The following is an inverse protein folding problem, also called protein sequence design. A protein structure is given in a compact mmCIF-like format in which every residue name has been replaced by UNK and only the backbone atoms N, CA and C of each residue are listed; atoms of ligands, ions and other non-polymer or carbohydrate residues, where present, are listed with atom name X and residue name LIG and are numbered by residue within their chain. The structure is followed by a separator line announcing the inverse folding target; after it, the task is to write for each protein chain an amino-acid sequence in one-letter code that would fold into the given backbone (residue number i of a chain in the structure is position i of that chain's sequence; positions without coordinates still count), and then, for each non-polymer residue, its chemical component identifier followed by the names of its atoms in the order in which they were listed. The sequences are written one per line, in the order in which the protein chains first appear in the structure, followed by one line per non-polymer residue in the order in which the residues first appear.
data_IF_509826045456
#
_entry.id   IF_509826045456
#
_cell.length_a   1.000
_cell.length_b   1.000
_cell.length_c   1.000
_cell.angle_alpha   90.00
_cell.angle_beta   90.00
_cell.angle_gamma   90.00
#
_symmetry.space_group_name_H-M   'P 1'
#
loop_
_entity.id
_entity.type
_entity.pdbx_description
1 polymer ?
#
# COMPACT_ATOMS: atom_id res chain seq x y z
N UNK A 1 -16.63 -1.35 14.21
CA UNK A 1 -16.06 -1.96 13.13
C UNK A 1 -17.13 -2.94 12.18
N UNK A 2 -18.03 -4.18 12.59
CA UNK A 2 -19.15 -4.71 12.00
C UNK A 2 -20.35 -3.83 11.57
N UNK A 3 -20.89 -2.94 12.43
CA UNK A 3 -21.85 -2.33 12.08
C UNK A 3 -21.42 -1.08 11.06
N UNK A 4 -20.04 -0.63 11.17
CA UNK A 4 -19.57 0.41 10.48
C UNK A 4 -19.88 -0.37 8.72
N UNK A 5 -19.28 -1.86 8.38
CA UNK A 5 -19.12 -2.60 7.30
C UNK A 5 -20.52 -2.79 7.25
N UNK A 6 -21.71 -3.08 8.07
CA UNK A 6 -22.77 -3.24 7.84
C UNK A 6 -23.95 -2.35 7.19
N UNK A 7 -23.45 -0.96 7.55
CA UNK A 7 -23.94 0.25 7.21
C UNK A 7 -23.58 0.79 5.78
N UNK A 8 -22.31 0.24 5.61
CA UNK A 8 -21.98 0.67 3.92
C UNK A 8 -21.90 -0.62 3.09
N UNK A 9 -21.90 -1.71 3.59
CA UNK A 9 -22.21 -3.04 2.98
C UNK A 9 -23.61 -3.89 3.34
N UNK A 10 -25.06 -3.03 3.27
CA UNK A 10 -26.03 -3.57 4.06
C UNK A 10 -25.96 -5.38 3.40
N UNK A 11 -26.01 -6.36 4.26
CA UNK A 11 -26.45 -7.90 4.03
C UNK A 11 -25.24 -8.64 3.42
N UNK A 12 -23.93 -7.99 3.27
CA UNK A 12 -23.01 -8.20 2.42
C UNK A 12 -22.25 -9.42 3.72
N UNK A 13 -22.11 -10.77 2.66
CA UNK A 13 -21.14 -11.98 4.13
C UNK A 13 -19.96 -11.15 4.31
N UNK A 14 -19.06 -10.26 3.81
CA UNK A 14 -17.80 -9.55 3.80
C UNK A 14 -18.02 -9.03 5.44
N UNK A 15 -19.09 -8.60 5.66
CA UNK A 15 -19.45 -7.81 7.20
C UNK A 15 -18.59 -8.73 7.88
N UNK A 16 -18.82 -9.94 7.96
CA UNK A 16 -18.06 -11.45 8.82
C UNK A 16 -16.91 -11.64 9.00
N UNK A 17 -16.41 -11.04 7.64
CA UNK A 17 -15.03 -10.84 7.78
C UNK A 17 -14.08 -10.67 8.80
N UNK A 18 -15.02 -9.27 9.37
CA UNK A 18 -14.23 -8.80 10.63
C UNK A 18 -14.03 -9.14 12.03
N UNK A 19 -14.82 -10.71 11.92
CA UNK A 19 -14.65 -11.44 13.23
C UNK A 19 -13.79 -12.91 12.77
N UNK A 20 -12.79 -12.67 11.75
CA UNK A 20 -11.94 -13.75 11.75
C UNK A 20 -10.62 -13.18 10.91
N UNK A 21 -10.20 -11.80 10.83
CA UNK A 21 -9.35 -10.98 10.04
C UNK A 21 -8.70 -10.17 10.92
N UNK A 22 -7.51 -10.00 11.32
CA UNK A 22 -6.74 -8.75 12.08
C UNK A 22 -7.04 -7.44 11.90
N UNK A 23 -7.51 -6.95 12.49
CA UNK A 23 -7.95 -5.39 12.44
C UNK A 23 -6.82 -4.74 12.56
N UNK A 24 -6.18 -4.36 11.85
CA UNK A 24 -4.85 -3.61 11.43
C UNK A 24 -4.79 -1.61 11.58
N UNK A 25 -4.55 -1.02 12.31
CA UNK A 25 -3.90 0.64 12.10
C UNK A 25 -2.37 0.30 11.92
N UNK A 26 -2.10 1.02 10.69
CA UNK A 26 -1.19 1.62 11.02
C UNK A 26 -0.61 3.35 11.35
N UNK A 27 0.05 3.73 11.72
CA UNK A 27 0.68 4.98 11.93
C UNK A 27 1.53 5.49 10.80
N UNK A 28 1.11 7.01 11.09
CA UNK A 28 2.19 7.61 9.71
C UNK A 28 3.59 6.75 9.65
N UNK A 29 4.12 6.28 9.10
CA UNK A 29 5.56 6.27 8.65
C UNK A 29 5.26 4.46 9.26
N UNK A 30 4.73 3.90 9.50
CA UNK A 30 4.32 2.29 9.61
C UNK A 30 4.18 1.52 8.10
N UNK A 31 4.25 0.37 7.74
CA UNK A 31 3.97 0.11 6.19
C UNK A 31 3.88 -1.65 6.94
N UNK A 32 3.06 -2.36 5.81
CA UNK A 32 2.32 -3.11 5.78
C UNK A 32 2.47 -4.10 4.61
N UNK A 33 3.38 -5.13 4.61
CA UNK A 33 3.42 -6.22 3.65
C UNK A 33 2.26 -6.90 3.19
N UNK A 34 1.58 -7.31 1.91
CA UNK A 34 0.57 -8.04 2.00
C UNK A 34 1.44 -9.01 0.82
N UNK A 35 0.98 -10.33 1.45
CA UNK A 35 1.80 -11.72 0.46
C UNK A 35 0.75 -11.86 -0.59
N UNK A 36 1.30 -12.75 -1.59
CA UNK A 36 0.18 -13.21 -2.33
C UNK A 36 -1.12 -14.65 -2.12
N UNK A 37 -2.05 -13.98 -2.28
CA UNK A 37 -3.33 -14.72 -1.74
C UNK A 37 -3.74 -14.06 -0.35
N UNK A 38 -2.96 -13.69 0.43
CA UNK A 38 -3.46 -13.50 0.95
C UNK A 38 -4.92 -12.42 1.30
N UNK A 39 -6.19 -12.40 1.56
CA UNK A 39 -6.81 -11.60 1.52
C UNK A 39 -7.32 -10.17 2.50
N UNK A 40 -7.58 -9.36 2.44
CA UNK A 40 -7.12 -7.84 3.41
C UNK A 40 -8.07 -7.18 2.29
N UNK A 41 -8.52 -6.05 3.19
CA UNK A 41 -9.51 -4.46 2.76
C UNK A 41 -8.85 -3.37 3.18
N UNK A 42 -8.72 -2.44 2.61
CA UNK A 42 -8.46 -1.30 3.10
C UNK A 42 -10.19 -0.41 3.57
N UNK A 43 -9.89 -0.01 4.93
CA UNK A 43 -11.17 0.70 5.61
C UNK A 43 -11.53 1.91 5.28
N UNK A 44 -10.00 2.47 5.75
CA UNK A 44 -10.17 4.00 6.20
C UNK A 44 -8.78 4.46 5.96
N UNK A 45 -8.62 5.67 5.60
CA UNK A 45 -7.10 6.84 5.76
C UNK A 45 -6.63 6.65 3.95
N UNK A 46 -5.43 7.49 4.64
CA UNK A 46 -4.70 7.85 3.33
C UNK A 46 -3.28 6.51 3.36
N UNK A 47 -2.81 5.67 2.46
CA UNK A 47 -1.55 5.12 1.77
C UNK A 47 -0.87 5.51 0.90
N UNK A 48 0.37 5.18 0.84
CA UNK A 48 0.86 4.86 -0.37
C UNK A 48 0.97 3.56 -0.50
N UNK A 49 0.38 2.82 -1.69
CA UNK A 49 0.00 1.48 -2.39
C UNK A 49 1.23 0.90 -3.50
N UNK A 50 2.29 0.45 -3.59
CA UNK A 50 3.36 0.13 -4.33
C UNK A 50 2.80 -1.43 -4.72
N UNK A 51 2.66 -2.05 -5.82
CA UNK A 51 2.32 -3.42 -6.20
C UNK A 51 3.23 -3.83 -7.25
N UNK A 52 3.31 -5.00 -7.70
CA UNK A 52 3.87 -5.39 -8.73
C UNK A 52 3.25 -5.02 -10.04
N UNK A 53 3.35 -5.11 -10.82
CA UNK A 53 2.21 -4.62 -12.34
C UNK A 53 1.44 -5.94 -12.80
N UNK A 54 0.61 -6.04 -11.86
CA UNK A 54 -0.59 -7.08 -12.19
C UNK A 54 -2.02 -6.38 -11.94
N UNK A 55 -2.92 -6.73 -12.20
CA UNK A 55 -4.23 -6.50 -11.29
C UNK A 55 -5.48 -7.79 -11.44
N UNK A 56 -4.29 -8.73 -11.26
CA UNK A 56 -4.93 -9.74 -10.72
C UNK A 56 -5.49 -9.61 -9.44
N UNK A 57 -6.88 -9.17 -9.66
CA UNK A 57 -7.76 -8.96 -8.48
C UNK A 57 -8.54 -10.25 -7.86
N UNK A 58 -9.05 -11.04 -6.25
CA UNK A 58 -10.13 -11.94 -6.76
C UNK A 58 -10.68 -11.28 -5.57
N UNK A 59 -12.19 -10.67 -5.45
CA UNK A 59 -13.23 -10.27 -4.72
C UNK A 59 -13.93 -11.15 -3.83
N UNK A 60 -12.80 -10.83 -1.91
CA UNK A 60 -14.21 -11.72 -1.16
C UNK A 60 -15.19 -11.76 -0.71
N UNK A 61 -15.22 -10.52 -0.75
CA UNK A 61 -16.58 -9.46 0.19
C UNK A 61 -16.38 -7.91 -0.18
N UNK A 62 -17.40 -7.19 0.75
CA UNK A 62 -17.20 -5.67 0.41
C UNK A 62 -17.57 -5.17 -0.52
N UNK A 63 -18.59 -5.98 -1.44
CA UNK A 63 -18.44 -5.61 -2.94
C UNK A 63 -19.90 -5.95 -3.50
N UNK A 64 -20.50 -5.21 -4.20
CA UNK A 64 -21.81 -5.53 -5.27
C UNK A 64 -21.24 -6.48 -6.19
N UNK A 65 -19.83 -6.36 -6.42
CA UNK A 65 -19.62 -7.09 -8.08
C UNK A 65 -19.08 -8.43 -7.85
N UNK A 66 -19.52 -8.98 -8.64
CA UNK A 66 -19.55 -10.98 -8.74
C UNK A 66 -17.98 -11.41 -8.20
N UNK A 67 -18.32 -12.57 -7.49
CA UNK A 67 -17.48 -13.14 -6.45
C UNK A 67 -17.45 -14.58 -7.05
N UNK A 68 -16.10 -14.92 -7.44
CA UNK A 68 -15.52 -16.40 -8.25
C UNK A 68 -15.28 -17.28 -6.61
N UNK A 69 -16.24 -17.70 -5.85
CA UNK A 69 -15.77 -18.09 -4.38
C UNK A 69 -14.84 -19.66 -4.35
N UNK A 70 -15.44 -20.41 -5.46
CA UNK A 70 -14.52 -21.44 -5.71
C UNK A 70 -12.89 -21.42 -5.80
N UNK A 71 -13.02 -19.94 -6.67
CA UNK A 71 -11.57 -19.78 -7.07
C UNK A 71 -10.88 -19.24 -6.02
N UNK A 72 -11.74 -18.42 -5.38
CA UNK A 72 -10.83 -17.66 -4.05
C UNK A 72 -10.62 -18.64 -3.40
N UNK A 73 -11.51 -19.52 -2.66
CA UNK A 73 -11.54 -21.20 -1.71
C UNK A 73 -10.05 -21.88 -2.40
N UNK A 74 -9.67 -21.86 -3.31
CA UNK A 74 -8.96 -22.33 -4.04
C UNK A 74 -7.42 -22.06 -3.91
N UNK A 75 -7.37 -20.46 -3.91
CA UNK A 75 -6.17 -19.97 -3.85
C UNK A 75 -5.84 -19.33 -2.70
N UNK A 76 -6.54 -19.26 -1.47
CA UNK A 76 -5.70 -18.48 -0.16
C UNK A 76 -5.41 -19.74 0.88
N UNK A 77 -4.28 -18.77 0.83
CA UNK A 77 -3.11 -19.27 1.84
C UNK A 77 -3.68 -19.26 3.24
N UNK A 78 -4.18 -20.40 4.08
CA UNK A 78 -4.77 -20.52 5.63
C UNK A 78 -3.65 -21.20 6.07
N UNK A 79 -2.40 -20.30 6.27
CA UNK A 79 -1.57 -21.19 6.93
C UNK A 79 -0.98 -20.32 8.27
N UNK A 80 -1.26 -18.67 7.94
CA UNK A 80 -0.49 -18.05 8.46
C UNK A 80 -2.03 -17.04 9.81
N UNK A 81 -1.87 -17.68 10.70
CA UNK A 81 -2.90 -17.06 11.57
C UNK A 81 -2.53 -16.25 12.17
N UNK A 82 -0.94 -15.48 11.84
CA UNK A 82 -0.70 -14.58 12.79
C UNK A 82 -0.82 -13.44 12.85
N UNK A 83 -0.49 -12.18 13.37
CA UNK A 83 -0.91 -11.00 13.46
C UNK A 83 0.08 -10.86 12.31
N UNK A 84 -0.12 -9.63 11.23
CA UNK A 84 0.97 -9.56 10.41
C UNK A 84 1.90 -8.60 10.78
N UNK A 85 3.33 -8.65 10.27
CA UNK A 85 4.22 -7.91 11.27
C UNK A 85 4.38 -6.34 10.64
N UNK A 86 3.91 -5.34 10.80
CA UNK A 86 4.11 -3.77 10.78
C UNK A 86 5.94 -3.80 10.52
N UNK A 87 5.90 -3.14 9.85
CA UNK A 87 7.32 -2.47 9.03
C UNK A 87 7.88 -1.27 9.46
N UNK A 88 8.48 -0.57 10.01
CA UNK A 88 8.70 0.49 10.62
C UNK A 88 9.83 1.01 9.73
N UNK A 89 10.34 0.25 8.53
CA UNK A 89 11.87 0.61 8.01
C UNK A 89 12.77 0.81 8.91
N UNK A 90 13.98 1.22 8.09
CA UNK A 90 15.03 1.11 8.86
C UNK A 90 15.90 2.47 7.95
N UNK A 91 16.35 3.53 8.89
CA UNK A 91 16.93 4.75 8.74
C UNK A 91 18.23 4.47 7.78
N UNK A 92 18.51 5.13 6.62
CA UNK A 92 19.22 5.32 5.75
C UNK A 92 20.03 6.82 5.79
N UNK A 93 19.52 7.76 6.47
CA UNK A 93 19.94 9.18 6.68
C UNK A 93 19.23 9.77 7.73
N UNK A 94 19.08 10.96 7.93
CA UNK A 94 18.37 11.58 8.83
C UNK A 94 16.55 12.20 8.36
N UNK A 95 16.42 12.16 6.98
CA UNK A 95 15.27 12.16 6.28
C UNK A 95 14.57 10.73 5.63
N UNK A 96 15.87 9.93 5.18
CA UNK A 96 15.28 9.30 4.44
C UNK A 96 15.37 7.47 5.32
N UNK A 97 14.04 7.06 5.18
CA UNK A 97 13.79 5.77 6.27
C UNK A 97 13.51 5.01 4.71
N UNK A 98 14.11 3.50 4.60
CA UNK A 98 13.81 2.20 3.69
C UNK A 98 12.94 1.34 3.88
N UNK A 99 12.42 1.07 3.81
CA UNK A 99 11.10 0.03 3.57
C UNK A 99 11.92 -1.31 2.84
N UNK A 100 11.91 -2.46 3.05
CA UNK A 100 12.68 -3.84 2.22
C UNK A 100 11.26 -4.48 2.82
N UNK A 101 10.65 -4.73 1.82
CA UNK A 101 9.44 -6.12 1.69
C UNK A 101 10.43 -7.49 1.58
N UNK A 102 9.70 -8.71 1.53
CA UNK A 102 10.05 -9.72 1.64
C UNK A 102 10.32 -10.23 0.15
N UNK A 103 10.51 -9.53 -0.92
CA UNK A 103 10.87 -9.81 -2.30
C UNK A 103 11.59 -8.64 -2.88
N UNK A 104 11.97 -9.09 -3.98
CA UNK A 104 13.17 -8.40 -5.15
C UNK A 104 12.62 -7.18 -5.81
N UNK A 105 11.56 -7.12 -5.99
CA UNK A 105 10.82 -6.56 -7.25
C UNK A 105 10.92 -5.11 -7.43
N UNK A 106 10.50 -4.62 -6.01
CA UNK A 106 11.00 -2.72 -5.71
C UNK A 106 10.91 -2.82 -4.30
N UNK A 107 11.94 -1.83 -3.81
CA UNK A 107 12.30 -1.21 -2.12
C UNK A 107 11.48 0.47 -2.17
N UNK A 108 11.16 0.50 -1.13
CA UNK A 108 10.44 2.05 -0.95
C UNK A 108 10.85 2.79 -0.08
N UNK A 109 11.42 3.97 -0.34
CA UNK A 109 12.34 5.24 0.05
C UNK A 109 11.49 6.41 0.82
N UNK A 110 11.44 6.66 2.08
CA UNK A 110 10.26 7.50 2.37
C UNK A 110 11.46 8.98 2.82
N UNK A 111 10.82 9.83 2.23
CA UNK A 111 11.47 11.08 2.48
C UNK A 111 10.87 11.85 3.17
N UNK A 112 11.43 12.53 4.64
CA UNK A 112 10.53 13.86 4.91
C UNK A 112 11.91 14.66 5.08
N UNK A 113 11.75 15.99 4.23
CA UNK A 113 12.59 16.96 4.18
C UNK A 113 11.88 18.27 5.71
N UNK A 114 12.89 18.90 5.97
CA UNK A 114 12.76 20.13 6.77
C UNK A 114 12.96 21.21 5.68
N UNK A 115 11.86 22.63 6.13
CA UNK A 115 11.84 23.30 5.07
C UNK A 115 13.77 23.83 4.79
N UNK A 116 13.81 24.26 3.56
CA UNK A 116 15.10 24.41 3.03
C UNK A 116 16.00 23.70 3.26
N UNK A 117 15.86 22.15 3.63
CA UNK A 117 16.49 20.81 3.65
C UNK A 117 16.97 20.45 2.14
N UNK A 118 17.90 19.71 2.32
CA UNK A 118 18.18 18.75 0.65
C UNK A 118 18.83 17.66 1.75
N UNK A 119 18.35 16.19 0.53
CA UNK A 119 19.32 14.93 0.41
C UNK A 119 19.27 14.56 -0.65
N UNK A 120 20.44 13.46 -0.89
CA UNK A 120 20.44 12.87 -2.09
C UNK A 120 20.65 11.54 -1.59
N UNK A 121 19.66 10.92 -3.24
CA UNK A 121 19.53 9.43 -2.91
C UNK A 121 20.52 8.90 -3.68
N UNK A 122 21.06 7.63 -2.82
CA UNK A 122 22.18 6.71 -3.22
C UNK A 122 21.85 6.37 -4.98
N UNK A 123 22.55 6.28 -5.68
CA UNK A 123 22.44 5.62 -7.27
C UNK A 123 22.71 3.75 -6.90
N UNK A 124 21.08 3.39 -7.34
CA UNK A 124 21.21 1.94 -7.34
C UNK A 124 21.87 1.48 -8.51
N UNK A 125 22.69 0.54 -7.99
CA UNK A 125 23.09 -0.19 -8.95
C UNK A 125 22.21 -0.76 -10.32
N UNK A 126 22.22 -0.40 -11.59
CA UNK A 126 21.56 -1.17 -12.66
C UNK A 126 20.69 -0.75 -13.37
N UNK A 127 19.70 -1.11 -13.91
CA UNK A 127 18.46 -0.60 -14.89
C UNK A 127 17.81 -0.11 -13.69
N UNK A 128 17.69 0.32 -12.90
CA UNK A 128 16.72 0.79 -11.93
C UNK A 128 15.40 1.78 -12.31
N UNK A 129 14.27 1.77 -12.22
CA UNK A 129 13.64 3.19 -12.59
C UNK A 129 13.78 3.59 -11.14
N UNK A 130 13.60 4.84 -11.21
CA UNK A 130 13.24 5.39 -10.08
C UNK A 130 11.64 6.36 -10.29
N UNK A 131 10.50 6.45 -9.05
CA UNK A 131 9.56 6.86 -9.34
C UNK A 131 9.27 7.53 -8.07
N UNK A 132 9.29 8.76 -8.73
CA UNK A 132 9.10 9.87 -7.01
C UNK A 132 7.09 10.37 -7.01
N UNK A 133 6.97 9.85 -5.96
CA UNK A 133 5.81 10.44 -5.49
C UNK A 133 5.90 11.21 -4.20
N UNK A 134 5.19 12.92 -4.28
CA UNK A 134 5.21 13.77 -3.79
C UNK A 134 3.86 14.18 -3.69
N UNK A 135 3.37 14.80 -2.19
CA UNK A 135 2.01 15.39 -2.17
C UNK A 135 1.69 17.00 -2.87
N UNK A 136 0.73 16.30 -3.30
CA UNK A 136 -0.07 17.73 -4.04
C UNK A 136 0.54 19.11 -3.52
N UNK A 137 0.83 20.15 -3.98
CA UNK A 137 0.71 21.53 -3.65
C UNK A 137 2.36 22.05 -3.19
N UNK A 138 3.44 20.47 -3.20
CA UNK A 138 5.07 20.20 -3.08
C UNK A 138 5.28 20.97 -4.04
N UNK A 139 6.55 22.26 -3.61
CA UNK A 139 7.75 22.39 -4.14
C UNK A 139 8.69 21.79 -4.35
N UNK A 140 9.38 21.22 -5.40
CA UNK A 140 10.33 20.41 -5.09
C UNK A 140 11.69 20.91 -6.43
N UNK A 141 12.84 21.13 -5.84
CA UNK A 141 13.70 21.27 -6.67
C UNK A 141 14.24 19.64 -6.98
N UNK A 142 14.71 19.41 -7.73
CA UNK A 142 15.19 17.48 -8.47
C UNK A 142 16.45 17.84 -9.14
N UNK A 143 17.79 17.75 -8.67
CA UNK A 143 19.18 17.61 -9.77
C UNK A 143 19.27 16.10 -9.74
N UNK A 144 19.15 15.69 -11.40
CA UNK A 144 19.34 14.47 -11.76
C UNK A 144 21.07 14.25 -12.61
N UNK A 145 21.75 13.32 -12.20
CA UNK A 145 22.78 12.75 -13.29
C UNK A 145 22.31 12.37 -14.20
N UNK A 146 20.80 11.94 -14.47
CA UNK A 146 20.79 11.52 -15.67
C UNK A 146 19.15 11.71 -16.32
N UNK A 147 18.60 11.65 -17.26
CA UNK A 147 17.20 11.73 -17.92
C UNK A 147 16.02 11.95 -16.69
N UNK A 148 15.51 12.54 -16.04
CA UNK A 148 14.18 12.82 -15.66
C UNK A 148 13.03 12.62 -16.42
N UNK A 149 12.13 11.80 -15.97
CA UNK A 149 10.51 11.50 -16.77
C UNK A 149 9.58 12.46 -15.57
N UNK A 150 9.01 13.28 -15.54
CA UNK A 150 7.75 13.69 -14.50
C UNK A 150 6.49 13.18 -15.45
N UNK A 151 5.36 12.51 -14.12
CA UNK A 151 4.43 12.46 -14.40
C UNK A 151 3.73 12.73 -13.82
N UNK A 152 2.32 13.25 -13.80
CA UNK A 152 1.33 13.56 -12.88
C UNK A 152 0.38 12.36 -13.07
N UNK A 153 0.75 11.96 -11.83
CA UNK A 153 -0.44 10.24 -11.37
C UNK A 153 -1.62 11.08 -10.81
N UNK A 154 -2.53 10.43 -11.70
CA UNK A 154 -4.07 10.80 -10.97
C UNK A 154 -4.54 10.31 -9.14
N UNK A 155 -4.68 11.06 -8.41
CA UNK A 155 -5.07 10.34 -7.31
C UNK A 155 -6.68 9.38 -7.56
N UNK A 156 -6.30 8.06 -7.49
CA UNK A 156 -7.94 7.46 -7.10
C UNK A 156 -8.85 7.52 -6.22
N UNK A 157 -9.15 8.67 -5.77
CA UNK A 157 -10.49 8.55 -5.08
C UNK A 157 -10.95 7.63 -5.47
N UNK A 158 -11.33 6.63 -5.77
CA UNK A 158 -12.40 5.73 -5.93
C UNK A 158 -12.22 4.55 -5.02
N UNK A 159 -11.24 4.97 -3.92
CA UNK A 159 -10.93 3.97 -2.52
C UNK A 159 -11.85 4.32 -2.09
N UNK A 160 -12.31 6.09 -1.49
CA UNK A 160 -12.79 6.65 -0.56
C UNK A 160 -14.34 7.64 -0.89
N UNK A 161 -14.86 7.06 -2.18
CA UNK A 161 -16.09 7.76 -2.65
C UNK A 161 -17.51 6.84 -1.94
N UNK A 162 -17.29 5.94 -1.20
CA UNK A 162 -18.29 5.53 -0.49
C UNK A 162 -17.96 5.72 1.08
N UNK A 163 -18.03 7.00 1.37
CA UNK A 163 -18.17 7.75 2.64
C UNK A 163 -19.40 8.35 3.12
#
# INVERSE_FOLDING_TARGET
LVLQLEKQYPADIGVISAFFFNYVRLNPGEALYLGPNEPHAYLNGECIECMASSDNVRLAGLTPKHRDVPTLCFMLTIFNISFPQILKGFPLSPYITRYLPPFDEFEIDSCILLQGASTVFPAIPGSSRDVLVVPANTEISLTTASKLQLYRAGVSSMFFQIL
#
